data_IF_590607522770
#
_entry.id   IF_590607522770
#
_cell.length_a   1.000
_cell.length_b   1.000
_cell.length_c   1.000
_cell.angle_alpha   90.00
_cell.angle_beta   90.00
_cell.angle_gamma   90.00
#
_symmetry.space_group_name_H-M   'P 1'
#
loop_
_entity.id
_entity.type
_entity.pdbx_description
1 polymer ?
#
# COMPACT_ATOMS: atom_id res chain seq x y z
N UNK A 1 -1.94 0.73 -22.83
CA UNK A 1 -2.38 2.42 -22.95
C UNK A 1 -1.67 2.96 -21.84
N UNK A 2 -0.90 3.45 -21.89
CA UNK A 2 0.23 4.43 -20.77
C UNK A 2 -0.55 5.49 -19.89
N UNK A 3 -0.49 4.96 -18.46
CA UNK A 3 -0.90 6.86 -17.69
C UNK A 3 0.73 7.75 -18.32
N UNK A 4 0.68 8.95 -18.97
CA UNK A 4 1.52 9.68 -18.85
C UNK A 4 1.10 10.78 -18.44
N UNK A 5 1.56 11.60 -17.35
CA UNK A 5 1.22 12.81 -16.58
C UNK A 5 2.37 13.63 -16.84
N UNK A 6 2.32 14.32 -17.68
CA UNK A 6 3.50 15.45 -18.23
C UNK A 6 3.51 16.96 -17.68
N UNK A 7 3.82 17.24 -16.62
CA UNK A 7 3.74 18.28 -15.85
C UNK A 7 4.25 19.65 -16.68
N UNK A 8 3.49 19.92 -17.51
CA UNK A 8 4.30 21.64 -17.96
C UNK A 8 4.62 22.36 -17.07
N UNK A 9 5.48 23.18 -16.59
CA UNK A 9 5.69 24.05 -15.98
C UNK A 9 5.74 23.75 -14.51
N UNK A 10 6.63 22.87 -14.53
CA UNK A 10 6.52 22.46 -12.93
C UNK A 10 6.96 23.55 -11.89
N UNK A 11 6.02 23.05 -10.27
CA UNK A 11 7.16 24.08 -9.38
C UNK A 11 8.13 23.76 -8.83
N UNK A 12 8.96 24.24 -8.47
CA UNK A 12 10.55 24.76 -8.36
C UNK A 12 11.14 22.95 -7.44
N UNK A 13 9.80 22.13 -7.51
CA UNK A 13 10.13 21.40 -6.48
C UNK A 13 9.56 19.94 -7.53
N UNK A 14 9.41 19.88 -8.37
CA UNK A 14 9.10 18.82 -9.41
C UNK A 14 9.83 18.91 -10.69
N UNK A 15 10.34 17.61 -11.44
CA UNK A 15 10.87 17.66 -12.72
C UNK A 15 9.81 17.41 -13.55
N UNK A 16 9.87 17.85 -15.34
CA UNK A 16 9.18 16.54 -15.83
C UNK A 16 9.23 15.08 -15.81
N UNK A 17 7.89 14.46 -15.00
CA UNK A 17 7.62 13.64 -14.32
C UNK A 17 6.47 12.59 -16.21
N UNK A 18 6.52 11.68 -16.00
CA UNK A 18 6.07 10.20 -16.46
C UNK A 18 5.64 9.46 -16.31
N UNK A 19 4.81 9.23 -15.89
CA UNK A 19 4.38 7.48 -15.11
C UNK A 19 3.53 6.82 -15.79
N UNK A 20 4.17 5.77 -16.02
CA UNK A 20 3.69 4.68 -16.60
C UNK A 20 3.13 3.41 -16.31
N UNK A 21 2.04 2.80 -16.07
CA UNK A 21 1.55 1.42 -15.31
C UNK A 21 1.07 1.04 -16.19
N UNK A 22 0.88 -0.66 -15.77
CA UNK A 22 -0.34 -1.75 -16.27
C UNK A 22 -1.76 -0.62 -16.30
N UNK A 23 -2.18 -1.25 -17.77
CA UNK A 23 -3.91 -0.51 -17.88
C UNK A 23 -5.17 -0.98 -16.94
N UNK A 24 -4.88 -2.05 -16.18
CA UNK A 24 -5.32 -2.89 -14.74
C UNK A 24 -5.10 -2.24 -13.65
N UNK A 25 -4.17 -1.47 -13.75
CA UNK A 25 -3.79 -0.56 -12.14
C UNK A 25 -4.61 0.46 -11.62
N UNK A 26 -5.40 0.79 -10.57
CA UNK A 26 -6.57 1.08 -10.27
C UNK A 26 -6.13 1.61 -9.17
N UNK A 27 -5.26 1.17 -7.79
CA UNK A 27 -4.59 2.09 -6.96
C UNK A 27 -3.19 1.73 -7.05
N UNK A 28 -2.89 2.68 -7.44
CA UNK A 28 -1.39 3.48 -7.70
C UNK A 28 -0.59 3.89 -6.07
N UNK A 29 0.25 3.14 -5.35
CA UNK A 29 0.72 3.32 -4.10
C UNK A 29 2.26 4.73 -4.35
N UNK A 30 2.09 5.89 -3.51
CA UNK A 30 2.59 6.58 -3.90
C UNK A 30 4.05 6.78 -2.99
N UNK A 31 5.11 6.76 -2.82
CA UNK A 31 5.95 6.40 -1.84
C UNK A 31 7.36 7.44 -1.93
N UNK A 32 8.75 7.85 -0.87
CA UNK A 32 9.26 8.20 -0.85
C UNK A 32 9.87 9.14 -0.01
N UNK A 33 11.06 9.70 0.62
CA UNK A 33 11.35 10.48 1.70
C UNK A 33 10.80 11.62 1.44
N UNK A 34 10.40 12.52 3.25
CA UNK A 34 9.88 13.30 3.16
C UNK A 34 10.96 14.66 2.13
N UNK A 35 9.97 15.79 1.73
CA UNK A 35 10.16 16.88 0.75
C UNK A 35 10.52 15.83 -0.80
N UNK A 36 10.40 14.92 -0.77
CA UNK A 36 10.01 14.23 -2.38
C UNK A 36 9.10 14.34 -3.43
N UNK A 37 8.28 15.59 -3.16
CA UNK A 37 7.47 16.54 -4.05
C UNK A 37 5.94 15.67 -4.39
N UNK A 38 5.87 14.72 -3.52
CA UNK A 38 4.42 13.78 -3.15
C UNK A 38 2.99 14.14 -2.77
N UNK A 39 3.23 15.44 -2.21
CA UNK A 39 2.46 16.05 -2.34
C UNK A 39 1.80 17.09 -3.24
N UNK A 40 3.16 17.74 -3.82
CA UNK A 40 3.04 18.95 -4.83
C UNK A 40 2.64 17.90 -6.24
N UNK A 41 3.00 16.61 -6.27
CA UNK A 41 2.95 16.38 -7.34
C UNK A 41 1.13 15.59 -7.37
N UNK A 42 0.65 15.77 -6.18
CA UNK A 42 -1.24 15.69 -6.12
C UNK A 42 -1.64 16.58 -6.23
N UNK A 43 -1.17 17.47 -5.86
CA UNK A 43 -1.84 19.14 -6.01
C UNK A 43 -1.70 19.45 -7.57
N UNK A 44 -0.60 19.09 -8.61
CA UNK A 44 -0.51 19.22 -9.48
C UNK A 44 -1.22 18.32 -10.44
N UNK A 45 -1.92 17.00 -10.12
CA UNK A 45 -2.82 15.96 -10.70
C UNK A 45 -4.37 17.08 -9.90
N UNK A 46 -4.74 17.44 -8.91
CA UNK A 46 -5.77 17.84 -8.13
C UNK A 46 -6.30 19.36 -9.50
N UNK A 47 -5.12 20.00 -10.01
CA UNK A 47 -5.36 21.16 -10.63
C UNK A 47 -5.14 22.50 -9.58
N UNK A 48 -4.65 22.26 -8.76
CA UNK A 48 -4.21 23.25 -7.42
C UNK A 48 -2.96 23.80 -7.64
N UNK A 49 -2.41 23.56 -8.48
CA UNK A 49 -0.81 24.26 -8.82
C UNK A 49 -1.03 25.16 -10.05
N UNK A 50 -1.76 26.28 -10.34
CA UNK A 50 -1.95 27.03 -11.44
C UNK A 50 -0.67 27.11 -12.68
N UNK A 51 0.29 26.40 -12.35
CA UNK A 51 1.51 26.96 -13.30
C UNK A 51 1.59 25.03 -14.00
N UNK A 52 0.63 24.00 -13.31
CA UNK A 52 0.96 22.65 -13.57
C UNK A 52 -0.40 22.40 -14.75
N UNK A 53 0.45 22.04 -15.94
CA UNK A 53 -0.42 21.34 -17.06
C UNK A 53 -0.24 19.48 -16.40
N UNK A 54 -1.56 19.20 -16.95
CA UNK A 54 -1.40 17.41 -16.61
C UNK A 54 -1.94 17.16 -17.94
N UNK A 55 -1.67 15.97 -18.43
CA UNK A 55 -2.54 14.84 -19.75
C UNK A 55 -2.30 13.76 -19.51
N UNK A 56 -3.46 13.36 -20.09
CA UNK A 56 -3.19 11.84 -20.04
C UNK A 56 -4.56 10.70 -19.83
N UNK A 57 -4.34 9.51 -19.92
CA UNK A 57 -5.99 8.87 -19.14
C UNK A 57 -5.26 8.32 -18.28
N UNK A 58 -6.28 7.51 -17.28
CA UNK A 58 -6.13 6.44 -16.23
C UNK A 58 -7.78 5.73 -16.37
N UNK A 59 -7.64 4.45 -16.77
CA UNK A 59 -8.62 3.90 -17.26
C UNK A 59 -9.67 4.56 -18.69
N UNK A 60 -10.96 4.95 -18.27
CA UNK A 60 -11.55 5.47 -19.12
C UNK A 60 -11.72 7.19 -18.68
N UNK A 61 -10.95 7.60 -17.77
CA UNK A 61 -10.78 9.01 -16.81
C UNK A 61 -10.31 9.81 -17.79
N UNK A 62 -10.47 10.71 -18.60
CA UNK A 62 -9.68 11.89 -19.21
C UNK A 62 -8.90 12.95 -18.15
N UNK A 63 -8.19 12.82 -17.65
CA UNK A 63 -7.23 13.57 -16.64
C UNK A 63 -7.09 14.79 -16.58
N UNK A 64 -7.19 15.99 -18.18
CA UNK A 64 -7.67 17.08 -18.24
C UNK A 64 -9.12 17.33 -17.96
N UNK A 65 -10.14 16.10 -17.97
CA UNK A 65 -11.70 16.44 -18.07
C UNK A 65 -11.97 15.85 -16.45
N UNK A 66 -11.23 14.90 -15.99
CA UNK A 66 -11.58 14.37 -14.69
C UNK A 66 -11.50 15.10 -13.41
N UNK A 67 -12.84 14.81 -13.01
CA UNK A 67 -13.33 15.29 -11.35
C UNK A 67 -12.32 14.69 -10.55
N UNK A 68 -11.44 15.22 -9.65
CA UNK A 68 -10.95 14.85 -8.90
C UNK A 68 -10.92 14.97 -7.93
N UNK A 69 -11.15 13.98 -6.81
CA UNK A 69 -11.42 13.88 -5.12
C UNK A 69 -9.89 13.88 -4.55
N UNK A 70 -9.83 15.22 -3.91
CA UNK A 70 -8.28 14.93 -2.83
C UNK A 70 -8.99 15.09 -1.24
N UNK A 71 -7.62 13.72 -0.98
CA UNK A 71 -7.77 14.13 0.76
C UNK A 71 -6.65 14.57 0.89
N UNK A 72 -6.56 15.67 1.32
CA UNK A 72 -5.13 16.17 2.32
C UNK A 72 -4.59 15.51 3.73
N UNK A 73 -3.32 15.76 3.96
CA UNK A 73 -3.18 15.08 4.84
C UNK A 73 -3.69 16.13 6.42
N UNK A 74 -4.02 17.07 6.17
CA UNK A 74 -4.71 17.91 7.43
C UNK A 74 -6.53 17.91 6.67
N UNK A 75 -7.45 17.10 7.66
CA UNK A 75 -8.40 16.89 7.19
C UNK A 75 -9.07 18.47 6.82
N UNK A 76 -9.68 18.60 5.85
CA UNK A 76 -10.56 19.79 5.58
C UNK A 76 -11.93 19.74 5.60
N UNK A 77 -12.10 20.24 6.50
CA UNK A 77 -13.64 20.13 7.13
C UNK A 77 -14.12 21.00 7.44
N UNK A 78 -15.73 20.95 7.30
CA UNK A 78 -16.33 22.43 7.42
C UNK A 78 -16.63 22.45 8.61
N UNK A 79 -16.10 23.41 9.15
CA UNK A 79 -15.71 23.25 11.06
C UNK A 79 -17.37 24.22 11.50
N UNK A 80 -17.88 25.13 11.04
CA UNK A 80 -19.48 25.22 11.28
C UNK A 80 -20.53 24.06 10.38
N UNK A 81 -20.13 23.05 10.26
CA UNK A 81 -21.16 22.02 9.50
C UNK A 81 -21.08 20.77 10.45
N UNK A 82 -22.16 19.88 11.05
CA UNK A 82 -21.99 18.59 11.65
C UNK A 82 -21.12 17.40 10.59
N UNK A 83 -20.93 16.54 10.93
CA UNK A 83 -20.01 15.76 10.34
C UNK A 83 -21.67 14.82 8.94
N UNK A 84 -22.36 15.11 9.36
CA UNK A 84 -23.57 14.65 8.65
C UNK A 84 -23.67 15.41 7.71
N UNK A 85 -23.89 16.90 7.84
CA UNK A 85 -24.53 18.24 6.92
C UNK A 85 -23.03 18.05 6.06
N UNK A 86 -21.57 17.71 6.49
CA UNK A 86 -20.54 17.86 5.62
C UNK A 86 -20.26 16.61 4.68
N UNK A 87 -20.90 15.78 4.90
CA UNK A 87 -21.26 14.16 4.06
C UNK A 87 -22.52 14.91 2.94
N UNK A 88 -23.29 15.86 3.30
CA UNK A 88 -24.26 15.85 2.49
C UNK A 88 -24.13 16.73 1.59
N UNK A 89 -23.28 17.98 2.18
CA UNK A 89 -23.23 18.79 1.12
C UNK A 89 -22.26 18.34 0.05
N UNK A 90 -20.82 17.57 0.53
CA UNK A 90 -20.30 16.96 -0.51
C UNK A 90 -21.30 15.80 -1.72
N UNK A 91 -22.22 15.12 -1.12
CA UNK A 91 -22.91 14.53 -2.04
C UNK A 91 -24.28 15.38 -2.97
N UNK A 92 -24.67 16.58 -2.31
CA UNK A 92 -25.12 17.65 -3.46
C UNK A 92 -24.43 18.40 -4.52
N UNK A 93 -23.38 18.27 -4.05
CA UNK A 93 -21.82 19.03 -4.98
C UNK A 93 -21.63 17.93 -6.30
N UNK A 94 -22.10 16.68 -5.93
CA UNK A 94 -21.82 15.55 -6.85
C UNK A 94 -22.84 15.78 -7.91
N UNK A 95 -22.12 15.88 -9.55
CA UNK A 95 -23.17 15.97 -10.55
C UNK A 95 -23.80 14.79 -11.12
N UNK A 96 -23.80 13.92 -10.70
CA UNK A 96 -23.88 12.71 -10.97
C UNK A 96 -23.84 11.23 -9.42
N UNK A 97 -24.67 11.32 -8.85
CA UNK A 97 -24.48 10.74 -7.48
C UNK A 97 -24.17 9.37 -7.59
N UNK A 98 -23.18 8.81 -7.61
CA UNK A 98 -22.46 7.53 -7.81
C UNK A 98 -22.62 6.94 -6.34
N UNK A 99 -22.02 7.40 -5.10
CA UNK A 99 -22.36 6.58 -3.75
C UNK A 99 -23.13 6.80 -3.07
N UNK A 100 -23.88 6.44 -2.21
CA UNK A 100 -24.64 6.45 -1.24
C UNK A 100 -23.93 6.92 -0.19
N UNK A 101 -24.63 8.11 1.01
CA UNK A 101 -23.89 8.74 2.17
C UNK A 101 -23.82 7.04 3.26
N UNK A 102 -24.64 6.57 3.49
CA UNK A 102 -24.80 5.10 4.47
C UNK A 102 -23.82 4.38 3.97
N UNK A 103 -23.73 3.89 2.31
CA UNK A 103 -22.63 2.73 2.25
C UNK A 103 -20.95 3.64 2.68
N UNK A 104 -21.26 4.86 2.43
CA UNK A 104 -19.53 5.43 2.28
C UNK A 104 -19.22 5.65 3.82
N UNK A 105 -20.21 6.16 4.29
CA UNK A 105 -20.04 6.20 6.03
C UNK A 105 -20.17 5.27 6.26
N UNK A 106 -20.62 3.59 6.25
CA UNK A 106 -19.69 2.42 6.58
C UNK A 106 -18.76 2.41 6.73
N UNK A 107 -18.61 2.37 5.09
CA UNK A 107 -17.18 1.87 4.36
C UNK A 107 -16.23 2.79 5.05
N UNK A 108 -16.41 4.05 5.35
CA UNK A 108 -15.13 4.88 6.09
C UNK A 108 -15.57 4.81 7.64
N UNK A 109 -16.12 4.09 8.31
CA UNK A 109 -16.27 3.52 9.37
C UNK A 109 -17.14 5.08 10.17
N UNK A 110 -17.45 6.23 9.89
CA UNK A 110 -17.67 7.45 10.25
C UNK A 110 -19.12 7.70 10.70
N UNK A 111 -20.47 6.27 10.17
CA UNK A 111 -21.94 6.43 10.27
C UNK A 111 -22.01 7.03 11.78
N UNK A 112 -21.37 6.54 12.46
CA UNK A 112 -21.77 7.39 14.74
C UNK A 112 -21.61 8.50 14.85
N UNK A 113 -20.41 8.95 13.91
CA UNK A 113 -20.20 10.51 13.79
C UNK A 113 -21.28 11.39 13.43
N UNK A 114 -21.93 11.33 12.80
CA UNK A 114 -22.68 11.93 11.50
C UNK A 114 -23.05 13.49 12.47
N UNK A 115 -23.79 13.38 13.72
CA UNK A 115 -24.45 14.24 14.44
C UNK A 115 -23.32 14.97 15.30
N UNK A 116 -21.89 14.73 15.43
CA UNK A 116 -21.03 15.84 16.09
C UNK A 116 -20.05 16.31 15.23
N UNK A 117 -19.73 17.68 15.88
CA UNK A 117 -19.30 19.07 15.19
C UNK A 117 -17.39 18.20 14.61
N UNK A 118 -16.68 19.08 13.88
CA UNK A 118 -15.41 18.63 13.90
C UNK A 118 -14.39 19.42 14.13
N UNK A 119 -15.14 19.95 15.60
CA UNK A 119 -14.25 20.27 16.75
C UNK A 119 -14.20 19.25 18.08
N UNK A 120 -15.49 18.06 17.77
CA UNK A 120 -15.53 17.34 19.10
C UNK A 120 -14.81 15.98 18.22
N UNK A 121 -14.22 15.89 17.18
CA UNK A 121 -13.99 14.33 16.69
C UNK A 121 -12.16 14.20 16.79
N UNK A 122 -11.82 13.25 16.61
CA UNK A 122 -10.05 12.99 16.67
C UNK A 122 -9.76 13.07 15.56
N UNK A 123 -8.61 13.09 15.41
CA UNK A 123 -8.08 13.55 14.07
C UNK A 123 -8.00 12.35 13.06
N UNK A 124 -8.00 10.97 13.35
CA UNK A 124 -8.46 9.34 12.77
C UNK A 124 -9.87 9.92 12.21
N UNK A 125 -10.52 10.21 13.40
CA UNK A 125 -12.04 10.43 12.86
C UNK A 125 -12.27 11.11 11.61
N UNK A 126 -12.08 12.52 11.96
CA UNK A 126 -11.79 13.85 10.97
C UNK A 126 -10.88 13.24 9.64
N UNK A 127 -10.51 12.43 10.11
CA UNK A 127 -9.60 11.82 7.91
C UNK A 127 -10.58 11.06 7.69
N UNK A 128 -11.48 9.64 8.21
CA UNK A 128 -12.23 9.12 7.58
C UNK A 128 -13.13 9.69 6.80
N UNK A 129 -13.77 11.06 7.59
CA UNK A 129 -14.82 11.82 7.44
C UNK A 129 -14.78 12.55 6.17
N UNK A 130 -12.52 12.64 5.63
CA UNK A 130 -12.49 14.08 4.72
C UNK A 130 -12.34 12.58 4.00
N UNK A 131 -12.25 11.30 4.16
CA UNK A 131 -12.17 10.51 3.26
C UNK A 131 -13.59 10.15 2.52
N UNK A 132 -14.92 10.47 3.19
CA UNK A 132 -15.93 9.77 3.02
C UNK A 132 -16.67 11.51 2.29
N UNK A 133 -16.20 12.48 1.96
CA UNK A 133 -16.80 13.40 1.60
C UNK A 133 -16.01 13.23 0.04
N UNK A 134 -14.55 12.73 -0.20
CA UNK A 134 -13.98 13.16 -1.20
C UNK A 134 -14.78 12.03 -2.39
N UNK A 135 -15.27 10.92 -1.25
CA UNK A 135 -15.84 9.70 -2.43
C UNK A 135 -17.21 10.35 -2.60
N UNK A 136 -17.91 11.24 -1.89
CA UNK A 136 -19.38 11.35 -1.99
C UNK A 136 -19.53 12.78 -3.20
N UNK A 137 -18.45 13.20 -3.24
CA UNK A 137 -18.12 13.91 -4.40
C UNK A 137 -18.30 13.15 -5.76
N UNK A 138 -18.41 11.93 -6.00
CA UNK A 138 -18.45 11.27 -7.50
C UNK A 138 -16.72 11.57 -8.35
N UNK A 139 -15.86 11.42 -7.84
CA UNK A 139 -14.77 11.66 -8.26
C UNK A 139 -14.92 10.57 -9.57
N UNK A 140 -13.85 11.06 -10.77
CA UNK A 140 -13.19 10.51 -11.62
C UNK A 140 -12.13 9.48 -11.10
N UNK A 141 -11.13 10.34 -10.09
CA UNK A 141 -10.15 9.94 -9.36
C UNK A 141 -10.24 10.64 -8.40
N UNK A 142 -9.55 9.17 -7.15
CA UNK A 142 -9.45 9.69 -6.13
C UNK A 142 -7.62 10.06 -5.70
N UNK A 143 -7.19 11.75 -5.16
CA UNK A 143 -6.30 11.29 -4.49
C UNK A 143 -5.72 11.42 -2.90
N UNK A 144 -5.11 10.65 -2.43
CA UNK A 144 -5.48 10.66 -0.93
C UNK A 144 -3.79 10.72 -0.47
N UNK A 145 -3.62 12.08 0.29
CA UNK A 145 -2.11 12.38 1.06
C UNK A 145 -2.11 12.35 2.47
N UNK A 146 -1.63 10.87 2.62
CA UNK A 146 -1.25 10.54 3.76
C UNK A 146 -2.28 10.08 4.84
N UNK A 147 -3.78 9.40 4.08
CA UNK A 147 -5.22 9.74 4.78
C UNK A 147 -5.07 9.24 5.63
N UNK A 148 -4.09 7.99 6.03
CA UNK A 148 -4.68 6.58 7.14
C UNK A 148 -3.69 7.32 8.01
N UNK A 149 -2.53 8.62 8.64
CA UNK A 149 -1.62 8.36 9.28
C UNK A 149 -2.15 8.36 10.67
N UNK A 150 -3.18 8.95 10.95
CA UNK A 150 -3.52 9.30 12.16
C UNK A 150 -4.48 8.39 13.26
N UNK A 151 -4.78 7.06 12.23
CA UNK A 151 -5.28 6.02 12.57
C UNK A 151 -4.66 4.81 13.58
N UNK A 152 -5.35 4.24 13.85
CA UNK A 152 -4.90 2.76 14.49
C UNK A 152 -4.74 1.88 13.52
N UNK A 153 -4.13 0.61 14.14
CA UNK A 153 -3.69 -0.51 13.13
C UNK A 153 -5.07 -1.08 12.45
N UNK A 154 -6.20 -1.36 13.36
CA UNK A 154 -7.21 -1.89 12.98
C UNK A 154 -7.98 -1.20 11.68
N UNK A 155 -8.47 0.11 12.03
CA UNK A 155 -9.00 0.89 11.56
C UNK A 155 -8.06 1.48 10.37
N UNK A 156 -6.95 1.41 10.03
CA UNK A 156 -6.53 1.87 8.93
C UNK A 156 -6.37 0.80 8.06
N UNK A 157 -6.17 -0.29 8.31
CA UNK A 157 -6.11 -1.64 7.44
C UNK A 157 -8.07 -2.05 7.10
N UNK A 158 -8.79 -1.89 8.28
CA UNK A 158 -10.16 -1.33 7.64
C UNK A 158 -10.50 -0.59 6.37
N UNK A 159 -9.72 0.59 6.84
CA UNK A 159 -9.92 1.94 5.74
C UNK A 159 -9.64 1.63 4.20
N UNK A 160 -8.02 1.23 4.16
CA UNK A 160 -7.31 0.40 3.17
C UNK A 160 -8.26 -0.73 2.42
N UNK A 161 -8.32 -1.55 2.92
CA UNK A 161 -9.55 -2.69 2.69
C UNK A 161 -10.97 -1.93 1.84
N UNK A 162 -11.43 -0.86 2.36
CA UNK A 162 -12.81 -0.03 1.50
C UNK A 162 -11.93 0.36 0.39
N UNK A 163 -11.23 1.10 0.32
CA UNK A 163 -10.19 1.96 -0.73
C UNK A 163 -9.77 1.09 -1.72
N UNK A 164 -9.38 -0.05 -1.36
CA UNK A 164 -8.81 -1.23 -2.27
C UNK A 164 -10.28 -1.93 -3.21
N UNK A 165 -11.58 -1.71 -2.12
CA UNK A 165 -12.53 -2.52 -2.92
C UNK A 165 -13.34 -1.86 -3.86
N UNK A 166 -12.87 -0.01 -3.78
CA UNK A 166 -13.96 1.22 -4.47
C UNK A 166 -12.56 0.89 -5.66
N UNK A 167 -11.21 1.30 -5.52
CA UNK A 167 -10.91 0.34 -6.95
C UNK A 167 -10.84 -0.51 -7.82
N UNK A 168 -11.40 -2.15 -6.80
CA UNK A 168 -12.08 -2.74 -8.04
C UNK A 168 -12.68 -3.05 -8.48
N UNK A 169 -13.48 -1.47 -7.90
CA UNK A 169 -14.63 -1.32 -8.52
C UNK A 169 -15.06 0.07 -9.28
N UNK A 170 -13.75 0.21 -9.37
CA UNK A 170 -13.33 0.76 -10.84
C UNK A 170 -13.06 2.86 -10.36
N UNK A 171 -12.77 2.98 -9.25
CA UNK A 171 -12.53 4.25 -8.56
C UNK A 171 -10.67 4.33 -8.54
N UNK A 172 -10.13 4.96 -10.20
CA UNK A 172 -9.01 5.15 -9.74
C UNK A 172 -8.29 5.60 -8.49
N UNK A 173 -7.31 5.40 -7.75
CA UNK A 173 -6.78 6.17 -6.79
C UNK A 173 -4.96 6.25 -6.94
N UNK A 174 -4.63 7.39 -6.48
CA UNK A 174 -3.21 7.66 -5.79
C UNK A 174 -2.98 7.30 -4.58
N UNK A 175 -2.63 6.32 -3.56
CA UNK A 175 -2.30 6.44 -2.46
C UNK A 175 -1.03 7.08 -1.77
N UNK A 176 -0.91 8.08 -1.21
CA UNK A 176 0.51 8.39 -0.66
C UNK A 176 0.33 8.01 0.49
N UNK A 177 1.54 7.31 1.33
CA UNK A 177 1.84 6.28 2.33
C UNK A 177 3.70 6.36 2.63
N UNK A 178 4.08 6.71 3.64
CA UNK A 178 5.40 6.40 4.12
C UNK A 178 5.98 4.53 4.37
N UNK A 179 4.50 4.40 5.01
CA UNK A 179 4.50 2.63 4.83
C UNK A 179 4.48 1.82 3.77
N UNK A 180 5.40 1.32 3.53
CA UNK A 180 5.53 0.32 1.86
C UNK A 180 4.78 -0.91 2.54
N UNK A 181 4.44 -1.10 3.27
CA UNK A 181 3.86 -2.49 3.87
C UNK A 181 2.77 -2.49 3.48
N UNK A 182 1.80 -1.25 3.52
CA UNK A 182 0.65 -1.28 3.36
C UNK A 182 0.44 -1.10 2.28
N UNK A 183 1.28 -0.33 1.06
CA UNK A 183 1.55 0.01 -0.13
C UNK A 183 1.44 -1.27 -1.21
N UNK A 184 2.57 -1.79 -0.05
CA UNK A 184 3.11 -3.27 -1.19
C UNK A 184 1.64 -4.16 -0.80
N UNK A 185 0.88 -4.47 0.18
CA UNK A 185 -0.44 -5.03 0.58
C UNK A 185 -1.52 -4.58 -0.70
N UNK A 186 -2.02 -3.10 -0.33
CA UNK A 186 -3.18 -3.11 -1.16
C UNK A 186 -3.02 -2.89 -2.32
N UNK A 187 -1.64 -1.63 -3.06
CA UNK A 187 -2.02 -1.32 -4.47
C UNK A 187 -1.56 -2.26 -5.48
N UNK A 188 -1.74 -2.03 -6.74
CA UNK A 188 -1.76 -2.80 -7.57
C UNK A 188 -0.32 -2.71 -8.22
N UNK A 189 0.22 -1.16 -8.40
CA UNK A 189 1.47 -0.61 -8.33
C UNK A 189 2.48 0.12 -7.44
N UNK A 190 3.29 0.48 -7.36
CA UNK A 190 4.31 1.13 -6.99
C UNK A 190 5.06 2.15 -7.39
N UNK A 191 4.75 3.21 -6.88
CA UNK A 191 5.92 4.79 -7.62
C UNK A 191 6.41 5.19 -6.55
N UNK A 192 7.97 5.30 -6.73
CA UNK A 192 9.08 5.93 -5.79
C UNK A 192 9.25 7.29 -6.34
N UNK A 193 9.48 8.02 -5.53
CA UNK A 193 9.96 9.37 -5.70
C UNK A 193 10.93 9.54 -5.07
N UNK A 194 12.21 10.47 -5.52
CA UNK A 194 13.03 11.05 -4.61
C UNK A 194 13.70 12.89 -5.57
N UNK A 195 13.80 13.74 -5.08
CA UNK A 195 13.76 14.61 -4.83
C UNK A 195 13.24 15.42 -6.29
N UNK A 196 12.16 15.13 -6.51
CA UNK A 196 10.98 15.83 -7.53
C UNK A 196 10.94 14.88 -8.68
N UNK A 197 11.35 13.64 -8.80
CA UNK A 197 11.59 13.04 -10.27
C UNK A 197 11.03 11.67 -9.54
N UNK A 198 10.26 10.92 -10.55
CA UNK A 198 10.43 9.61 -10.25
C UNK A 198 11.45 8.82 -10.44
N UNK A 199 11.48 7.78 -9.76
CA UNK A 199 12.69 7.01 -9.70
C UNK A 199 12.78 5.28 -10.36
N UNK A 200 11.35 4.90 -9.94
CA UNK A 200 10.77 3.73 -10.22
C UNK A 200 9.55 3.63 -10.11
N UNK A 201 8.51 2.72 -11.12
CA UNK A 201 7.44 2.52 -11.17
C UNK A 201 7.12 0.87 -11.47
N UNK A 202 6.52 0.09 -10.85
CA UNK A 202 6.19 -1.02 -11.32
C UNK A 202 5.31 -1.73 -10.68
N UNK A 203 5.41 -3.08 -10.40
CA UNK A 203 4.09 -4.08 -9.40
C UNK A 203 5.25 -3.86 -7.86
N UNK A 204 4.46 -4.00 -7.16
CA UNK A 204 5.50 -3.63 -5.60
C UNK A 204 5.91 -4.42 -5.67
N UNK A 205 6.56 -5.74 -5.73
CA UNK A 205 7.63 -6.64 -5.70
C UNK A 205 9.06 -6.18 -6.40
N UNK A 206 9.13 -5.59 -7.10
CA UNK A 206 10.23 -5.07 -7.59
C UNK A 206 10.41 -3.67 -7.45
N UNK A 207 9.19 -2.79 -7.06
CA UNK A 207 9.98 -1.68 -6.70
C UNK A 207 10.44 -1.81 -5.06
N UNK A 208 9.60 -2.36 -4.19
CA UNK A 208 10.37 -3.18 -3.12
C UNK A 208 11.51 -3.34 -3.02
N UNK A 209 11.88 -4.55 -3.89
CA UNK A 209 13.52 -4.56 -3.95
C UNK A 209 14.57 -3.77 -4.77
N UNK A 210 13.85 -2.71 -5.43
CA UNK A 210 14.45 -1.53 -5.96
C UNK A 210 14.84 -0.58 -4.62
N UNK A 211 13.55 -0.34 -3.68
CA UNK A 211 14.24 0.71 -2.55
C UNK A 211 14.75 0.30 -2.23
N UNK A 212 14.41 -0.97 -1.19
CA UNK A 212 15.59 -2.04 -0.02
C UNK A 212 16.67 -2.43 -0.80
N UNK A 213 17.40 -2.13 -1.92
CA UNK A 213 18.74 -2.23 -2.67
C UNK A 213 19.41 -1.01 -2.32
N UNK A 214 18.27 0.47 -2.84
CA UNK A 214 19.66 1.58 -2.21
C UNK A 214 19.48 2.13 -0.62
N UNK A 215 20.32 1.54 -0.27
CA UNK A 215 20.52 1.61 1.11
C UNK A 215 19.15 2.59 2.13
N UNK A 216 18.09 3.36 1.55
CA UNK A 216 17.35 4.25 2.00
C UNK A 216 16.58 3.94 3.39
N UNK A 217 16.46 2.33 3.72
CA UNK A 217 15.46 1.91 4.59
C UNK A 217 16.11 1.51 5.93
N UNK A 218 16.83 1.51 6.46
CA UNK A 218 18.02 0.65 7.69
C UNK A 218 17.09 -0.15 8.76
N UNK A 219 15.97 0.18 8.94
CA UNK A 219 15.06 -0.29 10.13
C UNK A 219 13.56 -1.31 9.51
N UNK A 220 13.46 -2.04 8.13
CA UNK A 220 12.07 -2.40 8.06
C UNK A 220 12.46 -3.59 6.81
N UNK A 221 13.18 -4.47 6.72
CA UNK A 221 13.06 -5.56 5.84
C UNK A 221 12.01 -6.71 6.15
N UNK A 222 11.19 -6.75 4.86
CA UNK A 222 10.62 -7.47 4.88
C UNK A 222 9.87 -7.99 3.31
N UNK A 223 9.08 -9.13 3.16
CA UNK A 223 8.59 -9.90 2.28
C UNK A 223 7.32 -9.80 2.06
N UNK A 224 6.77 -9.69 0.89
CA UNK A 224 5.97 -9.75 0.17
C UNK A 224 5.51 -11.32 0.07
N UNK A 225 4.64 -12.50 0.38
CA UNK A 225 4.28 -13.44 -0.47
C UNK A 225 2.78 -13.10 -0.81
N UNK A 226 2.52 -13.68 -2.38
CA UNK A 226 1.35 -13.37 -2.89
C UNK A 226 1.41 -14.94 -3.61
N UNK A 227 -0.74 -15.41 -3.76
CA UNK A 227 -0.20 -16.96 -3.49
C UNK A 227 -2.36 -16.77 -3.55
N UNK A 228 -2.38 -18.15 -4.26
CA UNK A 228 -4.10 -18.14 -4.97
C UNK A 228 -4.31 -18.60 -3.32
N UNK A 229 -5.80 -18.31 -2.80
CA UNK A 229 -6.30 -18.87 -1.72
C UNK A 229 -7.07 -19.93 -2.03
N UNK A 230 -6.55 -20.71 -1.57
CA UNK A 230 -7.03 -22.55 -1.82
C UNK A 230 -8.52 -22.67 -0.37
N UNK A 231 -8.52 -22.29 0.79
CA UNK A 231 -9.65 -22.22 1.72
C UNK A 231 -9.06 -21.42 2.83
N UNK A 232 -10.81 -21.25 3.25
CA UNK A 232 -10.45 -20.52 4.70
C UNK A 232 -10.63 -21.28 6.06
N UNK A 233 -10.23 -21.88 6.78
CA UNK A 233 -10.10 -22.78 7.98
C UNK A 233 -10.52 -22.13 9.43
N UNK A 234 -12.06 -21.94 8.89
CA UNK A 234 -12.79 -21.58 10.19
C UNK A 234 -12.20 -22.16 11.20
N UNK A 235 -12.09 -22.94 11.59
CA UNK A 235 -11.63 -24.04 13.33
C UNK A 235 -10.53 -23.25 13.45
N UNK A 236 -9.83 -22.84 12.97
CA UNK A 236 -8.00 -22.39 12.98
C UNK A 236 -8.43 -20.93 12.96
N UNK A 237 -9.10 -20.09 12.19
CA UNK A 237 -8.90 -18.69 12.07
C UNK A 237 -7.79 -18.51 11.15
N UNK A 238 -7.36 -19.33 9.82
CA UNK A 238 -6.37 -18.97 9.00
C UNK A 238 -6.82 -19.41 7.64
N UNK A 239 -6.31 -18.77 7.05
CA UNK A 239 -6.56 -18.71 5.11
C UNK A 239 -5.34 -20.02 4.94
N UNK A 240 -5.44 -20.85 3.98
CA UNK A 240 -4.89 -21.85 3.47
C UNK A 240 -4.18 -20.76 1.79
N UNK A 241 -3.17 -20.60 1.51
CA UNK A 241 -2.92 -20.19 0.46
C UNK A 241 -1.41 -21.06 -0.45
N UNK A 242 -1.65 -21.08 -1.73
CA UNK A 242 -0.77 -21.73 -2.13
C UNK A 242 -0.32 -20.55 -3.29
N UNK A 243 1.11 -20.50 -2.63
CA UNK A 243 2.28 -19.67 -2.97
C UNK A 243 3.50 -20.54 -4.15
N UNK A 244 3.49 -20.65 -5.67
CA UNK A 244 4.70 -21.10 -5.99
C UNK A 244 4.64 -22.64 -5.64
N UNK A 245 3.56 -23.37 -5.56
CA UNK A 245 3.31 -24.96 -5.30
C UNK A 245 4.00 -25.22 -4.12
N UNK A 246 3.81 -24.61 -3.09
CA UNK A 246 3.97 -24.10 -1.56
C UNK A 246 2.86 -23.15 -0.74
N UNK A 247 2.23 -24.50 -0.12
CA UNK A 247 1.22 -23.88 1.41
C UNK A 247 1.66 -23.16 2.23
N UNK A 248 0.88 -21.92 2.39
CA UNK A 248 1.93 -21.27 3.17
C UNK A 248 0.04 -20.57 4.04
N UNK A 249 0.24 -20.26 5.45
CA UNK A 249 -0.69 -20.09 6.60
C UNK A 249 -1.02 -18.88 6.90
N UNK A 250 -2.07 -17.81 6.72
CA UNK A 250 -1.56 -16.37 7.21
C UNK A 250 -3.85 -16.58 8.21
N UNK A 251 -3.11 -15.77 9.09
CA UNK A 251 -4.52 -15.29 9.71
C UNK A 251 -5.30 -14.12 9.08
N UNK A 252 -4.26 -13.33 8.68
CA UNK A 252 -5.02 -12.24 8.47
C UNK A 252 -4.56 -11.56 7.02
N UNK A 253 -4.62 -12.34 5.55
CA UNK A 253 -4.01 -11.83 4.37
C UNK A 253 -5.14 -11.02 3.82
N UNK A 254 -4.50 -9.91 3.08
CA UNK A 254 -4.97 -9.02 2.44
C UNK A 254 -5.68 -9.53 0.70
N UNK A 255 -6.68 -10.33 0.67
CA UNK A 255 -7.24 -10.85 -0.13
C UNK A 255 -8.27 -10.15 -1.14
N UNK A 256 -7.51 -9.72 -2.15
CA UNK A 256 -8.79 -9.71 -3.40
C UNK A 256 -8.82 -10.92 -4.60
N UNK A 257 -9.69 -10.89 -5.15
CA UNK A 257 -9.90 -11.30 -6.68
C UNK A 257 -9.28 -12.83 -6.72
N UNK A 258 -9.77 -13.17 -5.10
CA UNK A 258 -8.78 -14.87 -4.66
C UNK A 258 -7.34 -14.87 -4.85
N UNK A 259 -6.61 -13.79 -4.99
CA UNK A 259 -5.25 -13.86 -4.20
C UNK A 259 -5.20 -12.95 -3.22
N UNK A 260 -4.41 -14.02 -2.57
CA UNK A 260 -4.33 -13.61 -0.61
C UNK A 260 -2.42 -12.72 -0.76
N UNK A 261 -2.41 -11.74 -0.48
CA UNK A 261 -1.13 -11.20 -0.03
C UNK A 261 -0.76 -11.08 1.51
N UNK A 262 0.45 -11.13 1.84
CA UNK A 262 0.52 -11.07 3.03
C UNK A 262 2.49 -10.56 3.04
N UNK A 263 2.66 -9.73 4.12
CA UNK A 263 3.85 -9.13 4.50
C UNK A 263 4.54 -9.77 5.62
N UNK A 264 5.74 -10.29 5.84
CA UNK A 264 6.71 -11.29 6.59
C UNK A 264 8.11 -10.54 6.88
N UNK A 265 7.93 -9.92 8.14
CA UNK A 265 9.32 -9.48 8.98
C UNK A 265 10.53 -10.10 8.54
N UNK A 266 11.38 -9.66 8.22
CA UNK A 266 12.67 -10.50 7.96
C UNK A 266 13.24 -10.97 9.58
N UNK A 267 12.65 -9.88 10.43
CA UNK A 267 13.02 -10.79 11.71
C UNK A 267 12.41 -12.03 12.37
N UNK A 268 11.45 -12.33 11.89
CA UNK A 268 10.48 -13.22 12.02
C UNK A 268 10.57 -14.56 11.30
N UNK A 269 11.37 -14.84 10.04
CA UNK A 269 11.60 -15.39 9.63
C UNK A 269 12.94 -16.14 10.32
N UNK A 270 12.96 -17.70 10.57
CA UNK A 270 13.92 -18.13 10.98
C UNK A 270 14.47 -18.94 9.77
N UNK A 271 15.63 -19.41 9.40
CA UNK A 271 16.15 -20.46 8.38
C UNK A 271 16.90 -21.98 9.42
N UNK A 272 16.20 -23.29 8.58
CA UNK A 272 16.09 -24.24 8.80
C UNK A 272 16.69 -25.10 7.92
N UNK A 273 17.93 -25.95 7.88
CA UNK A 273 18.42 -26.90 6.91
C UNK A 273 17.99 -28.08 6.53
N UNK A 274 16.71 -28.48 7.63
CA UNK A 274 16.02 -29.52 7.54
C UNK A 274 14.80 -29.40 7.43
N UNK A 275 13.71 -30.11 6.18
CA UNK A 275 13.00 -29.95 5.74
C UNK A 275 11.94 -30.73 7.11
N UNK A 276 12.28 -31.62 7.43
CA UNK A 276 11.17 -32.68 8.80
C UNK A 276 11.68 -32.45 10.21
N UNK A 277 11.41 -31.16 10.40
CA UNK A 277 11.37 -30.75 12.50
C UNK A 277 10.19 -30.68 12.76
N UNK A 278 9.48 -30.91 13.56
CA UNK A 278 8.42 -30.44 14.37
C UNK A 278 8.21 -29.91 14.87
N UNK A 279 7.64 -28.77 14.16
CA UNK A 279 8.06 -27.28 15.05
C UNK A 279 6.34 -26.38 14.85
N UNK A 280 6.52 -25.67 16.36
CA UNK A 280 5.27 -24.94 16.08
C UNK A 280 5.36 -24.06 15.40
N UNK A 281 6.42 -23.46 14.34
CA UNK A 281 6.10 -23.03 13.47
C UNK A 281 5.64 -23.32 11.90
N UNK A 282 4.13 -23.06 11.30
CA UNK A 282 3.77 -23.81 10.48
C UNK A 282 4.25 -23.63 9.15
N UNK A 283 4.23 -22.60 9.08
CA UNK A 283 4.63 -22.42 7.05
C UNK A 283 6.89 -22.51 7.21
N UNK A 284 6.20 -23.43 6.28
CA UNK A 284 8.18 -23.83 5.75
C UNK A 284 8.17 -23.96 4.58
N UNK A 285 8.48 -22.30 3.87
CA UNK A 285 8.94 -22.62 2.52
C UNK A 285 10.00 -22.64 1.75
N UNK A 286 10.59 -23.68 1.31
CA UNK A 286 11.55 -23.75 0.67
C UNK A 286 12.30 -22.81 -0.47
N UNK A 287 13.63 -22.33 0.12
CA UNK A 287 14.22 -21.07 -0.80
C UNK A 287 15.44 -21.40 -1.27
N UNK A 288 15.95 -21.23 -2.06
CA UNK A 288 17.67 -20.64 -2.53
C UNK A 288 17.80 -19.90 -1.85
N UNK A 289 19.21 -19.66 -1.40
CA UNK A 289 19.82 -18.85 -0.86
C UNK A 289 20.54 -17.51 -1.27
N UNK A 290 20.02 -16.54 -1.90
CA UNK A 290 20.85 -15.70 -2.78
C UNK A 290 21.70 -15.11 -2.66
N UNK A 291 21.86 -14.28 -1.33
CA UNK A 291 22.74 -12.99 -0.76
C UNK A 291 22.69 -13.56 0.65
N UNK A 292 24.10 -12.86 1.29
CA UNK A 292 24.46 -12.92 2.83
C UNK A 292 25.03 -11.14 2.79
N UNK A 293 24.30 -10.27 3.42
CA UNK A 293 24.87 -9.59 3.82
C UNK A 293 25.07 -9.04 5.35
N UNK A 294 26.27 -8.85 5.62
CA UNK A 294 26.82 -8.42 7.19
C UNK A 294 26.07 -7.19 7.73
N UNK A 295 24.93 -6.75 8.58
CA UNK A 295 24.93 -5.69 8.88
C UNK A 295 25.82 -4.63 10.05
N UNK A 296 26.19 -3.68 9.63
CA UNK A 296 27.35 -2.70 10.48
C UNK A 296 25.88 -2.99 12.12
N UNK A 297 25.20 -3.51 12.49
CA UNK A 297 25.07 -3.61 14.16
C UNK A 297 25.61 -5.55 13.86
N UNK A 298 25.69 -5.95 13.20
CA UNK A 298 26.22 -7.93 13.42
C UNK A 298 25.38 -8.42 13.22
N UNK A 299 23.82 -7.79 12.37
CA UNK A 299 22.97 -8.97 12.48
C UNK A 299 23.63 -9.18 10.53
N UNK A 300 22.72 -9.99 10.68
CA UNK A 300 22.51 -11.02 8.59
C UNK A 300 21.98 -10.89 8.17
N UNK A 301 21.64 -10.06 6.91
CA UNK A 301 20.59 -10.14 6.25
C UNK A 301 21.11 -11.20 4.92
N UNK A 302 20.18 -12.66 5.78
CA UNK A 302 19.74 -13.54 4.43
C UNK A 302 18.47 -13.36 2.96
N UNK A 303 19.44 -12.82 2.15
CA UNK A 303 18.24 -12.99 0.88
C UNK A 303 17.89 -14.22 0.74
N UNK A 304 16.83 -14.66 0.34
CA UNK A 304 16.41 -16.19 -0.19
C UNK A 304 15.31 -15.83 -1.36
N UNK A 305 15.70 -16.81 -2.08
CA UNK A 305 15.18 -16.82 -3.70
C UNK A 305 13.84 -17.86 -3.80
N UNK A 306 12.88 -17.99 -4.55
CA UNK A 306 12.39 -18.88 -5.36
C UNK A 306 11.14 -18.33 -6.21
N UNK A 307 11.84 -18.98 -7.20
CA UNK A 307 10.89 -18.51 -8.82
C UNK A 307 11.10 -16.70 -8.73
N UNK A 308 9.46 -16.50 -8.58
CA UNK A 308 9.14 -15.18 -8.16
C UNK A 308 9.45 -14.17 -6.87
N UNK A 309 9.52 -15.24 -6.02
CA UNK A 309 9.47 -14.63 -4.26
C UNK A 309 10.74 -14.48 -4.01
N UNK A 310 10.70 -13.18 -3.18
CA UNK A 310 11.92 -13.01 -2.64
C UNK A 310 11.81 -12.78 -1.28
N UNK A 311 12.37 -13.81 -0.40
CA UNK A 311 11.87 -13.69 1.02
C UNK A 311 13.31 -12.62 2.00
N UNK A 312 13.43 -12.34 2.67
CA UNK A 312 14.17 -11.62 3.66
C UNK A 312 14.32 -12.32 5.04
N UNK A 313 15.56 -13.00 5.82
CA UNK A 313 15.55 -13.06 6.88
C UNK A 313 16.97 -12.96 7.50
N UNK A 314 16.66 -12.18 8.67
CA UNK A 314 17.58 -11.21 9.18
C UNK A 314 17.86 -11.84 11.03
N UNK A 315 19.11 -12.74 10.41
CA UNK A 315 19.37 -13.46 11.50
C UNK A 315 21.03 -13.05 12.33
N UNK A 316 21.19 -13.71 13.33
CA UNK A 316 22.84 -13.51 14.18
C UNK A 316 24.23 -13.87 13.59
N UNK A 317 25.39 -13.37 13.20
CA UNK A 317 26.25 -13.72 12.73
C UNK A 317 26.45 -15.11 13.67
N UNK A 318 26.32 -15.84 14.93
CA UNK A 318 26.60 -16.46 15.24
C UNK A 318 25.71 -17.68 14.76
N UNK A 319 24.48 -17.58 14.23
CA UNK A 319 23.88 -18.49 13.86
C UNK A 319 24.57 -18.97 12.17
N UNK A 320 25.00 -17.92 11.36
CA UNK A 320 25.32 -18.23 10.00
C UNK A 320 26.66 -18.87 10.33
N UNK A 321 27.60 -18.49 11.13
CA UNK A 321 28.60 -19.28 11.63
C UNK A 321 28.44 -20.63 12.04
N UNK A 322 27.38 -20.87 13.16
CA UNK A 322 27.20 -22.71 13.57
C UNK A 322 25.94 -23.41 11.93
N UNK A 323 25.58 -22.44 11.16
CA UNK A 323 24.91 -23.33 10.25
C UNK A 323 25.52 -23.47 9.15
N UNK A 324 26.57 -22.59 9.02
CA UNK A 324 27.39 -22.79 8.06
C UNK A 324 27.06 -22.98 6.42
N UNK A 325 25.97 -21.69 6.77
CA UNK A 325 24.97 -20.96 5.45
C UNK A 325 25.79 -20.91 4.11
N UNK A 326 26.05 -21.04 2.75
CA UNK A 326 26.33 -20.55 1.91
C UNK A 326 25.14 -20.47 0.77
N UNK A 327 25.91 -19.67 -0.52
CA UNK A 327 24.99 -19.05 -1.45
C UNK A 327 24.65 -20.41 -1.93
N UNK A 328 23.58 -20.41 -2.72
CA UNK A 328 22.92 -21.27 -3.83
C UNK A 328 22.52 -22.66 -2.71
N UNK A 329 22.66 -22.60 -1.04
CA UNK A 329 22.18 -23.98 -0.72
C UNK A 329 21.06 -23.57 -0.40
N UNK A 330 19.70 -24.60 -0.58
CA UNK A 330 18.33 -24.44 -0.07
C UNK A 330 17.97 -24.69 1.00
N UNK A 331 17.19 -24.05 1.67
CA UNK A 331 16.94 -23.61 3.00
C UNK A 331 15.48 -24.02 2.99
N UNK A 332 15.09 -23.96 4.64
CA UNK A 332 13.97 -24.12 4.94
C UNK A 332 13.51 -22.57 5.99
N UNK A 333 12.93 -21.61 4.52
CA UNK A 333 12.04 -20.36 5.49
C UNK A 333 11.22 -20.64 6.56
N UNK A 334 11.22 -20.53 7.67
CA UNK A 334 9.82 -20.50 8.99
C UNK A 334 9.38 -19.36 9.30
N UNK A 335 8.77 -19.30 9.45
CA UNK A 335 7.48 -17.90 10.19
C UNK A 335 6.31 -17.97 10.17
N UNK A 336 5.73 -17.48 11.37
CA UNK A 336 4.68 -17.74 12.19
C UNK A 336 3.73 -17.26 11.28
N UNK A 337 2.44 -17.77 11.48
CA UNK A 337 0.90 -17.48 11.01
C UNK A 337 0.75 -16.09 11.11
N UNK A 338 0.12 -14.76 10.38
CA UNK A 338 0.32 -13.80 10.61
C UNK A 338 -1.06 -13.07 10.51
#
# INVERSE_FOLDING_TARGET
MEFAVKILRPPHKIADNQITTHHTTQLLGLTGPSGAGKTTLLRCLAKLEANATVTGKWGDANLQQARVGMVFQQPALFPHLSVGQNLAFAADLACSPGFAIDDVSEGCSCSHLVNKMPAQISGGEAQRVAIARAILNSPDILLLDEPVSAMDQALKRKTLAYLRQLATDGLPMILVSHDLRDLTLFCDALLYMENGKIMQVGEPSQVLEGVINNNQMSEQWFSLLSGSVVQHHANYSCYEIECEDQKIYARHPVIDSGVAKITIDAREVSLDRQHRSESSIVNAFECEIGDINTLPDGQVLVRLERQQTTLYSLISQLSLEKMALERGETVTARFKMR
#
